data_IF_465116398780
#
_entry.id   IF_465116398780
#
_cell.length_a   1.000
_cell.length_b   1.000
_cell.length_c   1.000
_cell.angle_alpha   90.00
_cell.angle_beta   90.00
_cell.angle_gamma   90.00
#
_symmetry.space_group_name_H-M   'P 1'
#
loop_
_entity.id
_entity.type
_entity.pdbx_description
1 polymer ?
#
# COMPACT_ATOMS: atom_id res chain seq x y z
N UNK A 1 17.18 34.30 -9.78
CA UNK A 1 17.62 32.90 -10.18
C UNK A 1 18.98 32.92 -8.94
N UNK A 2 18.84 31.50 -8.06
CA UNK A 2 19.78 31.55 -6.70
C UNK A 2 20.96 31.27 -7.75
N UNK A 3 21.93 31.38 -6.64
CA UNK A 3 23.62 31.00 -7.32
C UNK A 3 23.86 29.91 -7.13
N UNK A 4 24.91 29.57 -7.39
CA UNK A 4 25.50 27.74 -7.61
C UNK A 4 25.71 27.28 -6.23
N UNK A 5 26.08 28.28 -5.38
CA UNK A 5 25.90 27.81 -3.83
C UNK A 5 25.10 27.54 -2.98
N UNK A 6 23.94 28.24 -3.12
CA UNK A 6 22.88 28.30 -2.89
C UNK A 6 22.10 26.80 -2.21
N UNK A 7 21.63 27.24 -0.97
CA UNK A 7 21.19 26.04 -0.12
C UNK A 7 20.30 25.74 0.82
N UNK A 8 18.74 25.40 0.32
CA UNK A 8 17.52 25.43 0.89
C UNK A 8 17.35 24.73 1.68
N UNK A 9 17.90 23.48 2.12
CA UNK A 9 17.77 22.32 2.40
C UNK A 9 16.91 21.12 1.98
N UNK A 10 16.66 20.11 2.37
CA UNK A 10 16.25 18.88 2.27
C UNK A 10 14.43 18.70 2.04
N UNK A 11 14.02 19.96 2.89
CA UNK A 11 12.34 20.07 3.31
C UNK A 11 11.87 20.34 2.04
N UNK A 12 10.69 20.22 1.73
CA UNK A 12 10.05 20.58 0.26
C UNK A 12 9.83 22.35 0.44
N UNK A 13 9.84 22.92 -0.56
CA UNK A 13 9.14 23.69 -0.55
C UNK A 13 7.93 24.57 -1.34
N UNK A 14 6.88 24.98 -0.86
CA UNK A 14 5.68 25.25 -1.72
C UNK A 14 4.73 26.39 -1.69
N UNK A 15 4.67 26.97 -2.47
CA UNK A 15 3.86 28.38 -2.98
C UNK A 15 2.56 28.22 -1.88
N UNK A 16 2.71 29.39 -1.25
CA UNK A 16 1.35 30.18 -0.46
C UNK A 16 -0.22 29.95 -1.77
N UNK A 17 -0.07 30.47 -2.15
CA UNK A 17 -1.35 30.96 -3.25
C UNK A 17 -1.81 29.67 -4.41
N UNK A 18 -0.30 29.36 -4.41
CA UNK A 18 -0.74 28.19 -5.66
C UNK A 18 -0.49 26.54 -5.27
N UNK A 19 -1.01 26.10 -6.57
CA UNK A 19 -0.49 24.13 -6.09
C UNK A 19 0.82 23.66 -7.35
N UNK A 20 1.81 24.79 -6.08
CA UNK A 20 3.58 24.39 -6.76
C UNK A 20 4.06 24.04 -5.38
N UNK A 21 4.78 22.53 -5.93
CA UNK A 21 5.43 22.07 -4.67
C UNK A 21 7.39 21.47 -5.39
N UNK A 22 8.18 22.11 -4.91
CA UNK A 22 9.33 21.23 -4.97
C UNK A 22 9.44 20.83 -3.70
N UNK A 23 10.12 19.58 -3.57
CA UNK A 23 10.25 18.10 -2.92
C UNK A 23 11.46 18.24 -1.94
N UNK A 24 12.15 19.19 -2.50
CA UNK A 24 13.51 19.61 -1.63
C UNK A 24 14.00 21.31 -2.22
N UNK A 25 15.08 21.74 -1.51
CA UNK A 25 15.75 23.12 -1.85
C UNK A 25 16.76 22.61 -2.78
N UNK A 26 17.15 21.56 -3.66
CA UNK A 26 17.72 21.84 -4.99
C UNK A 26 16.79 21.38 -5.95
N UNK A 27 15.50 21.06 -6.11
CA UNK A 27 14.78 20.73 -7.01
C UNK A 27 14.18 23.01 -7.15
N UNK A 28 14.06 23.24 -5.84
CA UNK A 28 13.41 24.53 -5.65
C UNK A 28 14.69 25.19 -7.05
N UNK A 29 15.71 25.42 -6.24
CA UNK A 29 16.66 26.03 -6.95
C UNK A 29 16.56 25.98 -8.50
N UNK A 30 16.70 24.57 -8.71
CA UNK A 30 16.75 24.55 -10.85
C UNK A 30 15.43 24.79 -10.78
N UNK A 31 13.95 24.72 -10.91
CA UNK A 31 13.23 24.24 -11.40
C UNK A 31 12.41 26.27 -10.81
N UNK A 32 12.60 26.82 -9.97
CA UNK A 32 12.04 28.51 -10.11
C UNK A 32 12.95 29.22 -11.25
N UNK A 33 11.98 29.53 -11.74
CA UNK A 33 12.85 30.21 -13.13
C UNK A 33 12.15 31.63 -13.12
N UNK A 34 11.00 32.17 -12.19
CA UNK A 34 10.79 33.70 -11.95
C UNK A 34 9.06 33.50 -12.74
N UNK A 35 8.46 32.68 -13.44
CA UNK A 35 7.16 32.39 -13.53
C UNK A 35 5.97 32.81 -12.72
N UNK A 36 6.46 32.14 -11.78
CA UNK A 36 5.24 31.96 -10.47
C UNK A 36 6.27 32.99 -9.27
N UNK A 37 6.03 34.49 -8.94
CA UNK A 37 6.74 35.23 -7.81
C UNK A 37 5.67 34.97 -6.61
N UNK A 38 6.44 34.71 -5.30
CA UNK A 38 5.43 34.57 -4.56
C UNK A 38 6.30 34.14 -2.84
N UNK A 39 5.75 33.73 -1.94
CA UNK A 39 6.01 33.40 -0.82
C UNK A 39 5.99 32.17 -0.95
N UNK A 40 7.29 31.34 -0.25
CA UNK A 40 7.33 30.20 -0.54
C UNK A 40 7.21 29.35 0.78
N UNK A 41 7.02 28.60 1.66
CA UNK A 41 7.42 28.63 2.66
C UNK A 41 7.92 26.81 2.81
N UNK A 42 8.39 26.33 3.65
CA UNK A 42 8.53 24.78 4.24
C UNK A 42 7.37 24.55 4.89
N UNK A 43 6.86 23.92 4.16
CA UNK A 43 5.41 22.13 4.42
C UNK A 43 6.19 21.22 3.61
N UNK A 44 5.04 19.86 3.81
CA UNK A 44 5.03 18.88 3.89
C UNK A 44 4.18 18.59 2.72
N UNK A 45 3.77 19.47 2.48
CA UNK A 45 1.97 19.60 1.81
C UNK A 45 1.52 20.52 1.08
N UNK A 46 1.13 20.40 0.43
CA UNK A 46 -0.07 21.37 -0.68
C UNK A 46 -1.44 21.66 -0.13
N UNK A 47 -1.36 20.20 0.20
CA UNK A 47 -3.22 19.86 0.95
C UNK A 47 -4.09 20.52 1.74
N UNK A 48 -4.48 21.06 1.79
CA UNK A 48 -4.80 21.71 3.10
C UNK A 48 -5.85 20.46 4.05
N UNK A 49 -5.59 21.00 5.39
CA UNK A 49 -6.43 19.84 5.81
C UNK A 49 -7.01 20.59 7.38
N UNK A 50 -8.25 19.71 8.17
CA UNK A 50 -8.93 20.43 9.26
C UNK A 50 -9.10 19.34 10.15
N UNK A 51 -9.33 19.73 10.92
CA UNK A 51 -9.55 18.33 12.55
C UNK A 51 -10.80 18.69 12.94
N UNK A 52 -11.75 17.66 13.01
CA UNK A 52 -13.18 18.20 14.09
C UNK A 52 -12.33 16.96 14.99
N UNK A 53 -12.69 16.99 16.42
CA UNK A 53 -12.39 17.03 17.76
C UNK A 53 -13.48 15.79 18.26
N UNK A 54 -14.90 16.25 17.55
CA UNK A 54 -16.04 15.60 17.70
C UNK A 54 -15.90 14.44 17.48
N UNK A 55 -15.79 14.05 16.07
CA UNK A 55 -16.08 12.90 15.48
C UNK A 55 -14.66 12.30 14.88
N UNK A 56 -12.88 13.02 15.74
CA UNK A 56 -11.98 12.20 15.19
C UNK A 56 -11.98 12.05 14.31
N UNK A 57 -11.84 12.67 13.57
CA UNK A 57 -11.99 12.91 11.93
C UNK A 57 -11.03 13.83 11.18
N UNK A 58 -9.96 13.52 10.69
CA UNK A 58 -9.37 14.25 9.60
C UNK A 58 -9.80 14.82 8.26
N UNK A 59 -10.31 15.53 7.88
CA UNK A 59 -10.63 16.26 6.38
C UNK A 59 -9.34 16.73 5.20
N UNK A 60 -9.19 16.05 4.36
CA UNK A 60 -8.05 16.67 3.02
C UNK A 60 -8.74 17.29 2.11
N UNK A 61 -8.52 18.34 1.52
CA UNK A 61 -9.13 18.82 0.62
C UNK A 61 -8.76 19.53 -0.95
N UNK A 62 -7.72 18.11 -1.02
CA UNK A 62 -7.03 18.62 -2.57
C UNK A 62 -5.83 19.41 -2.28
N UNK A 63 -4.63 18.45 -3.07
CA UNK A 63 -3.57 19.37 -3.03
C UNK A 63 -2.73 17.69 -3.52
N UNK A 64 -1.14 18.44 -3.33
CA UNK A 64 -0.21 17.35 -3.11
C UNK A 64 0.11 16.96 -2.05
N UNK A 65 0.73 16.04 -1.10
CA UNK A 65 1.52 14.82 -0.45
C UNK A 65 2.68 14.89 -0.84
N UNK A 66 4.04 15.82 -0.24
CA UNK A 66 5.17 15.41 -1.01
C UNK A 66 6.04 14.36 -0.46
N UNK A 67 7.07 14.19 -0.84
CA UNK A 67 7.60 12.63 -0.31
C UNK A 67 7.85 12.27 1.14
N UNK A 68 7.42 11.20 1.75
CA UNK A 68 7.64 10.38 3.15
C UNK A 68 7.25 11.58 3.56
N UNK A 69 5.97 12.45 3.78
CA UNK A 69 5.15 12.77 4.23
C UNK A 69 4.27 11.28 5.37
N UNK A 70 3.76 11.55 6.61
CA UNK A 70 2.86 10.51 7.18
C UNK A 70 1.65 11.80 7.76
N UNK A 71 1.12 10.89 7.69
CA UNK A 71 -0.16 11.67 8.57
C UNK A 71 -0.27 11.56 10.17
N UNK A 72 0.39 10.15 10.53
CA UNK A 72 0.76 10.37 11.93
C UNK A 72 1.65 11.73 12.75
N UNK A 73 2.37 12.69 11.61
CA UNK A 73 3.21 13.22 12.43
C UNK A 73 1.58 14.85 12.31
N UNK A 74 0.79 14.74 11.63
CA UNK A 74 -0.55 15.44 12.06
C UNK A 74 -1.06 15.43 12.98
N UNK A 75 -1.33 13.87 13.27
CA UNK A 75 -2.11 13.45 14.97
C UNK A 75 -1.10 14.08 16.25
N UNK A 76 0.29 14.19 15.90
CA UNK A 76 0.96 14.31 16.69
C UNK A 76 0.97 16.22 17.53
N UNK A 77 0.62 16.69 16.30
CA UNK A 77 -0.10 17.99 17.13
C UNK A 77 -1.72 18.18 16.84
N UNK A 78 -2.55 17.44 17.44
CA UNK A 78 -3.74 17.39 17.89
C UNK A 78 -3.82 17.00 19.22
N UNK A 79 -2.61 17.38 20.20
CA UNK A 79 -2.73 17.56 21.13
C UNK A 79 -2.97 15.93 22.19
N UNK A 80 -2.35 14.97 21.77
CA UNK A 80 -2.82 13.75 22.12
C UNK A 80 -3.83 12.81 21.42
N UNK A 81 -5.23 13.78 20.98
CA UNK A 81 -5.71 13.13 20.09
C UNK A 81 -5.50 12.17 19.34
N UNK A 82 -6.40 11.16 19.07
CA UNK A 82 -6.18 10.29 18.08
C UNK A 82 -7.40 10.10 16.73
N UNK A 83 -6.72 10.25 15.28
CA UNK A 83 -7.13 9.79 14.19
C UNK A 83 -8.35 8.81 14.25
N UNK A 84 -9.33 9.06 13.93
CA UNK A 84 -10.45 7.70 13.93
C UNK A 84 -11.24 7.57 12.36
N UNK A 85 -10.92 8.58 11.68
CA UNK A 85 -11.49 8.80 10.32
C UNK A 85 -10.49 9.82 9.74
N UNK A 86 -10.16 9.59 8.18
CA UNK A 86 -10.12 10.25 7.07
C UNK A 86 -10.85 10.44 6.18
N UNK A 87 -11.13 11.75 5.72
CA UNK A 87 -11.72 11.66 4.96
C UNK A 87 -11.00 12.98 3.11
N UNK A 88 -11.50 12.66 2.37
CA UNK A 88 -10.93 13.29 1.00
C UNK A 88 -12.21 13.97 0.43
N UNK A 89 -12.31 15.47 0.84
CA UNK A 89 -13.23 16.12 -0.06
C UNK A 89 -13.33 16.57 -1.62
N UNK A 90 -11.76 16.42 -1.86
CA UNK A 90 -11.62 16.46 -3.26
C UNK A 90 -9.84 16.05 -3.74
N UNK A 91 -10.01 15.68 -4.56
CA UNK A 91 -8.61 14.83 -5.58
C UNK A 91 -7.50 15.18 -4.85
N UNK A 92 -6.54 14.48 -4.09
CA UNK A 92 -5.23 14.70 -4.09
C UNK A 92 -4.10 13.59 -4.69
N UNK A 93 -2.94 14.64 -4.99
CA UNK A 93 -1.87 13.78 -5.31
C UNK A 93 -1.12 13.09 -4.36
N UNK A 94 -0.73 11.87 -4.46
CA UNK A 94 0.97 11.22 -4.06
C UNK A 94 1.80 11.62 -4.53
N UNK A 95 3.13 11.48 -3.68
CA UNK A 95 4.72 11.92 -4.36
C UNK A 95 4.81 10.32 -4.73
N UNK A 96 6.36 10.62 -5.39
CA UNK A 96 6.93 9.13 -6.16
C UNK A 96 7.26 8.17 -4.59
N UNK A 97 7.60 9.09 -3.35
CA UNK A 97 7.64 8.15 -2.33
C UNK A 97 6.72 8.19 -1.69
N UNK A 98 5.64 7.81 -1.15
CA UNK A 98 4.43 7.41 -0.36
C UNK A 98 4.54 6.71 0.89
N UNK A 99 5.94 6.29 1.48
CA UNK A 99 6.20 5.30 2.16
C UNK A 99 5.53 5.41 3.48
N UNK A 100 4.64 5.06 3.93
CA UNK A 100 4.67 5.30 5.31
C UNK A 100 3.53 6.11 5.87
N UNK A 101 2.95 6.20 4.54
CA UNK A 101 1.69 7.70 4.75
C UNK A 101 0.48 8.11 5.36
N UNK A 102 0.01 6.54 5.70
CA UNK A 102 -1.44 6.60 6.93
C UNK A 102 -0.78 5.57 7.98
N UNK A 103 0.95 5.16 8.40
CA UNK A 103 1.14 4.40 9.11
C UNK A 103 0.94 4.85 10.37
N UNK A 104 0.58 3.54 11.32
CA UNK A 104 0.59 4.13 12.75
C UNK A 104 -0.54 5.24 13.33
N UNK A 105 -1.60 4.69 12.33
CA UNK A 105 -2.63 5.53 13.16
C UNK A 105 -3.56 4.63 13.35
N UNK A 106 -3.41 3.79 14.91
CA UNK A 106 -3.81 2.39 15.54
C UNK A 106 -5.04 2.66 15.84
N UNK A 107 -5.81 4.38 15.71
CA UNK A 107 -7.34 4.08 16.41
C UNK A 107 -7.94 4.22 14.92
N UNK A 108 -7.50 4.32 13.85
CA UNK A 108 -7.89 4.44 12.35
C UNK A 108 -8.72 3.60 11.99
N UNK A 109 -10.18 4.01 11.88
CA UNK A 109 -11.40 2.68 11.75
C UNK A 109 -11.84 2.85 9.92
N UNK A 110 -11.98 4.40 9.42
CA UNK A 110 -12.18 4.37 8.14
C UNK A 110 -11.24 5.21 7.29
N UNK A 111 -11.40 5.07 6.03
CA UNK A 111 -10.92 6.43 5.26
C UNK A 111 -12.40 5.96 4.49
N UNK A 112 -12.84 7.70 4.03
CA UNK A 112 -13.64 7.99 3.34
C UNK A 112 -13.19 8.48 1.97
N UNK A 113 -13.80 8.12 0.87
CA UNK A 113 -13.39 8.64 -0.13
C UNK A 113 -11.55 8.00 -0.97
N UNK A 114 -11.15 7.13 -0.32
CA UNK A 114 -9.98 6.77 -0.92
C UNK A 114 -9.61 6.84 -2.25
N UNK A 115 -10.76 6.74 -3.32
CA UNK A 115 -10.57 6.80 -5.05
C UNK A 115 -10.01 8.38 -4.88
N UNK A 116 -10.17 9.59 -4.24
CA UNK A 116 -10.06 10.19 -3.96
C UNK A 116 -8.11 10.48 -4.41
N UNK A 117 -7.65 9.87 -3.97
CA UNK A 117 -6.29 9.37 -3.79
C UNK A 117 -5.50 9.26 -5.02
N UNK A 118 -4.99 10.14 -5.66
CA UNK A 118 -4.05 9.73 -7.12
C UNK A 118 -2.62 9.14 -6.93
N UNK A 119 -2.89 8.05 -6.97
CA UNK A 119 -1.59 7.36 -6.94
C UNK A 119 -0.44 6.87 -8.11
N UNK A 120 -1.03 7.71 -9.50
CA UNK A 120 -0.53 7.45 -10.46
C UNK A 120 1.11 7.54 -10.50
N UNK A 121 1.85 8.56 -9.71
CA UNK A 121 3.23 8.79 -9.58
C UNK A 121 4.15 8.27 -8.77
N UNK A 122 3.31 7.38 -7.88
CA UNK A 122 4.02 6.42 -6.81
C UNK A 122 4.84 5.56 -7.36
N UNK A 123 5.93 5.44 -6.58
CA UNK A 123 7.07 4.49 -7.12
C UNK A 123 7.36 3.90 -5.57
N UNK A 124 6.89 4.13 -4.65
CA UNK A 124 7.24 3.43 -3.32
C UNK A 124 6.07 3.53 -2.56
N UNK A 125 5.11 2.57 -1.59
CA UNK A 125 4.34 2.61 -0.81
C UNK A 125 4.46 1.77 0.39
N UNK A 126 6.09 1.46 1.14
CA UNK A 126 6.80 1.21 1.94
C UNK A 126 5.55 1.00 2.85
N UNK A 127 5.33 0.16 3.68
CA UNK A 127 4.48 0.44 5.14
C UNK A 127 3.31 1.39 5.30
N UNK A 128 2.71 1.66 4.00
CA UNK A 128 1.51 3.28 4.00
C UNK A 128 0.46 2.71 5.04
N UNK A 129 0.57 1.59 5.30
CA UNK A 129 -1.05 1.27 6.56
C UNK A 129 -0.42 0.47 7.74
N UNK A 130 0.44 0.23 7.57
CA UNK A 130 1.54 -0.56 8.71
C UNK A 130 1.30 -0.36 9.96
N UNK A 131 0.57 -1.10 11.49
CA UNK A 131 0.08 -0.39 12.41
C UNK A 131 -1.17 0.31 12.39
N UNK A 132 -1.54 0.28 11.16
CA UNK A 132 -3.35 0.39 11.26
C UNK A 132 -4.26 -0.47 11.91
N UNK A 133 -3.82 -0.47 13.49
CA UNK A 133 -4.47 -1.88 14.26
C UNK A 133 -6.45 -1.77 14.26
N UNK A 134 -7.01 -0.56 13.98
CA UNK A 134 -8.11 -0.66 13.99
C UNK A 134 -8.82 -0.46 12.59
N UNK A 135 -8.42 -0.58 11.50
CA UNK A 135 -8.65 -0.66 10.39
C UNK A 135 -9.10 -2.06 9.99
N UNK A 136 -10.44 -2.11 9.29
CA UNK A 136 -11.28 -3.29 8.72
C UNK A 136 -11.32 -3.87 7.50
N UNK A 137 -11.45 -2.87 6.82
CA UNK A 137 -11.74 -2.50 5.68
C UNK A 137 -10.74 -2.02 4.73
N UNK A 138 -10.37 -2.27 3.00
CA UNK A 138 -10.18 -0.78 2.22
C UNK A 138 -10.50 -1.74 1.07
N UNK A 139 -10.64 -0.35 0.14
CA UNK A 139 -11.34 -0.33 -1.32
C UNK A 139 -9.91 -0.06 -2.04
N UNK A 140 -9.22 -0.36 -2.52
CA UNK A 140 -8.07 0.33 -2.98
C UNK A 140 -7.98 0.00 -4.48
N UNK A 141 -8.79 -0.72 -5.40
CA UNK A 141 -8.87 -0.99 -6.88
C UNK A 141 -8.76 -0.03 -7.92
N UNK A 142 -9.20 1.62 -6.98
CA UNK A 142 -9.40 2.62 -8.09
C UNK A 142 -8.02 3.44 -7.83
N UNK A 143 -6.84 2.97 -7.09
CA UNK A 143 -6.07 3.24 -7.01
C UNK A 143 -5.00 2.75 -8.69
N UNK A 144 -4.16 3.54 -9.14
CA UNK A 144 -2.95 3.09 -10.25
C UNK A 144 -1.57 2.64 -9.79
N UNK A 145 -1.07 1.57 -9.89
CA UNK A 145 0.23 0.88 -9.08
C UNK A 145 0.91 0.48 -10.62
N UNK A 146 0.65 1.10 -11.61
CA UNK A 146 1.62 0.78 -12.87
C UNK A 146 2.93 1.09 -13.05
N UNK A 147 3.42 1.83 -11.89
CA UNK A 147 4.91 2.88 -11.60
C UNK A 147 5.44 1.71 -10.14
N UNK A 148 4.59 1.60 -9.12
CA UNK A 148 5.30 1.00 -7.53
C UNK A 148 6.18 -0.09 -7.86
N UNK A 149 7.32 0.41 -7.18
CA UNK A 149 8.13 -0.30 -7.53
C UNK A 149 8.26 -1.51 -5.98
N UNK A 150 7.82 -0.75 -5.22
CA UNK A 150 8.39 -1.05 -3.49
C UNK A 150 6.83 -1.19 -3.03
N UNK A 151 6.25 -2.40 -2.16
CA UNK A 151 5.28 -2.47 -1.43
C UNK A 151 5.30 -3.59 -0.63
N UNK A 152 6.81 -3.00 0.51
CA UNK A 152 7.14 -3.84 1.12
C UNK A 152 6.60 -3.29 2.50
N UNK A 153 6.11 -4.13 3.54
CA UNK A 153 5.13 -4.08 4.96
C UNK A 153 4.13 -3.55 4.50
N UNK A 154 3.46 -3.27 3.04
CA UNK A 154 2.28 -2.44 2.93
C UNK A 154 1.20 -2.33 4.32
N UNK A 155 0.79 -3.46 4.51
CA UNK A 155 0.07 -3.64 5.33
C UNK A 155 -0.02 -4.56 6.81
N UNK A 156 1.39 -4.09 6.77
CA UNK A 156 2.12 -5.02 7.61
C UNK A 156 1.51 -4.28 9.54
N UNK A 157 1.19 -5.55 10.23
CA UNK A 157 0.38 -5.61 11.82
C UNK A 157 -0.53 -4.80 11.54
N UNK A 158 -1.77 -4.76 10.34
CA UNK A 158 -2.62 -4.58 10.39
C UNK A 158 -3.93 -4.98 11.21
N UNK A 159 -3.96 -5.00 12.45
CA UNK A 159 -4.53 -5.92 13.37
C UNK A 159 -6.31 -6.49 13.36
N UNK A 160 -6.77 -5.59 12.57
CA UNK A 160 -8.28 -5.70 12.03
C UNK A 160 -8.64 -5.71 10.85
N UNK A 161 -7.60 -5.29 9.52
CA UNK A 161 -7.76 -5.84 8.43
C UNK A 161 -8.27 -6.79 7.65
N UNK A 162 -9.47 -7.01 7.52
CA UNK A 162 -10.03 -8.62 7.27
C UNK A 162 -10.31 -8.86 5.52
N UNK A 163 -10.58 -7.19 5.18
CA UNK A 163 -10.95 -6.93 3.95
C UNK A 163 -10.52 -6.28 3.20
N UNK A 164 -9.55 -6.43 2.06
CA UNK A 164 -8.78 -5.64 1.19
C UNK A 164 -8.98 -6.11 -0.37
N UNK A 165 -9.67 -5.06 -1.27
CA UNK A 165 -9.44 -4.95 -3.02
C UNK A 165 -8.50 -4.18 -3.53
N UNK A 166 -7.74 -4.94 -4.01
CA UNK A 166 -6.52 -4.87 -4.89
C UNK A 166 -6.35 -5.62 -5.97
N UNK A 167 -7.54 -6.17 -6.73
CA UNK A 167 -7.65 -7.64 -7.67
C UNK A 167 -7.13 -6.72 -8.73
N UNK A 168 -6.96 -5.16 -9.05
CA UNK A 168 -7.27 -4.22 -10.39
C UNK A 168 -5.60 -3.93 -10.35
N UNK A 169 -4.94 -3.97 -9.52
CA UNK A 169 -3.36 -3.43 -9.32
C UNK A 169 -2.84 -4.08 -10.39
N UNK A 170 -1.83 -2.88 -11.48
CA UNK A 170 -0.90 -3.59 -12.10
C UNK A 170 0.80 -3.70 -11.28
N UNK A 171 1.25 -5.06 -11.02
CA UNK A 171 2.03 -5.30 -10.06
C UNK A 171 3.21 -5.71 -10.79
N UNK A 172 3.83 -5.44 -12.49
CA UNK A 172 4.02 -5.57 -13.49
C UNK A 172 5.62 -4.99 -13.17
N UNK A 173 5.57 -4.15 -12.43
CA UNK A 173 6.94 -3.00 -12.23
C UNK A 173 7.50 -3.25 -10.20
N UNK A 174 6.55 -3.90 -10.06
CA UNK A 174 6.85 -4.51 -8.78
C UNK A 174 8.29 -4.90 -8.46
N UNK A 175 9.03 -5.49 -7.91
CA UNK A 175 10.58 -5.55 -7.33
C UNK A 175 10.66 -5.90 -5.72
N UNK A 176 9.74 -5.31 -4.94
CA UNK A 176 9.77 -5.93 -3.61
C UNK A 176 8.58 -6.19 -2.90
N UNK A 177 7.86 -6.62 -2.46
CA UNK A 177 6.56 -6.82 -1.70
C UNK A 177 6.94 -7.85 -0.35
N UNK A 178 8.06 -7.82 0.23
CA UNK A 178 8.44 -8.89 1.70
C UNK A 178 7.16 -8.14 2.50
N UNK A 179 6.79 -9.17 3.60
CA UNK A 179 5.85 -8.65 4.83
C UNK A 179 4.98 -8.23 4.66
N UNK A 180 4.50 -7.85 2.44
CA UNK A 180 3.07 -7.28 2.92
C UNK A 180 1.63 -7.38 3.29
N UNK A 181 1.02 -8.41 3.90
CA UNK A 181 0.88 -8.76 4.83
C UNK A 181 0.98 -9.63 6.03
N UNK A 182 2.33 -9.01 6.44
CA UNK A 182 2.08 -9.80 7.51
C UNK A 182 1.80 -9.58 8.93
N UNK A 183 1.40 -10.79 9.78
CA UNK A 183 0.70 -10.02 11.05
C UNK A 183 -0.52 -9.67 10.97
N UNK A 184 -0.93 -9.68 9.44
CA UNK A 184 -2.24 -8.64 9.17
C UNK A 184 -3.43 -10.07 9.43
N UNK A 185 -4.66 -9.19 9.94
CA UNK A 185 -5.91 -10.09 9.74
C UNK A 185 -6.27 -10.96 8.53
N UNK A 186 -5.88 -10.29 7.42
CA UNK A 186 -6.25 -10.87 6.14
C UNK A 186 -6.21 -12.49 5.74
N UNK A 187 -7.40 -12.91 5.29
CA UNK A 187 -7.05 -14.27 5.01
C UNK A 187 -7.30 -14.94 3.67
N UNK A 188 -8.49 -14.35 2.91
CA UNK A 188 -8.64 -14.11 1.36
C UNK A 188 -8.20 -13.07 0.74
N UNK A 189 -7.49 -13.24 -0.47
CA UNK A 189 -7.10 -12.65 -1.51
C UNK A 189 -7.05 -12.83 -2.50
N UNK A 190 -7.56 -12.00 -3.82
CA UNK A 190 -7.84 -11.88 -5.08
C UNK A 190 -6.69 -11.64 -5.83
N UNK A 191 -5.63 -12.26 -6.12
CA UNK A 191 -4.34 -11.47 -7.02
C UNK A 191 -4.54 -12.27 -8.51
N UNK A 192 -5.54 -12.20 -8.91
CA UNK A 192 -5.52 -12.60 -10.32
C UNK A 192 -4.67 -11.97 -11.40
N UNK A 193 -4.98 -10.73 -11.16
CA UNK A 193 -4.26 -10.19 -12.35
C UNK A 193 -2.86 -9.16 -11.75
N UNK A 194 -2.12 -10.24 -10.74
CA UNK A 194 -0.79 -9.45 -10.65
C UNK A 194 0.00 -10.46 -11.21
N UNK A 195 0.85 -9.69 -12.12
CA UNK A 195 1.95 -9.92 -12.61
C UNK A 195 3.45 -9.58 -11.73
N UNK A 196 3.76 -10.86 -11.11
CA UNK A 196 5.16 -10.84 -10.45
C UNK A 196 6.86 -11.24 -10.94
N UNK A 197 6.59 -11.22 -11.72
CA UNK A 197 7.84 -11.45 -13.05
C UNK A 197 9.56 -10.95 -12.65
N UNK A 198 9.13 -9.46 -12.09
CA UNK A 198 10.18 -8.88 -11.46
C UNK A 198 10.46 -8.80 -10.36
N UNK A 199 9.71 -9.32 -9.42
CA UNK A 199 9.43 -9.05 -7.97
C UNK A 199 11.01 -9.87 -7.35
N UNK A 200 11.35 -9.43 -6.55
CA UNK A 200 12.53 -10.39 -5.99
C UNK A 200 12.66 -10.62 -4.35
N UNK A 201 11.60 -10.61 -4.18
CA UNK A 201 11.54 -10.24 -2.65
C UNK A 201 9.91 -10.63 -2.57
N UNK A 202 9.27 -11.58 -1.85
CA UNK A 202 8.01 -12.14 -1.03
C UNK A 202 8.29 -12.55 0.17
N UNK A 203 9.19 -12.50 0.53
CA UNK A 203 9.62 -13.11 2.27
C UNK A 203 8.32 -12.99 3.54
N UNK A 204 7.84 -13.75 3.96
CA UNK A 204 6.28 -13.67 4.60
C UNK A 204 5.52 -12.36 4.16
N UNK A 205 5.27 -12.65 2.88
CA UNK A 205 4.24 -11.97 2.55
C UNK A 205 2.98 -12.16 2.29
N UNK A 206 2.51 -13.65 2.66
CA UNK A 206 1.42 -14.50 2.46
C UNK A 206 1.29 -15.44 3.48
N UNK A 207 1.59 -14.90 4.79
CA UNK A 207 1.81 -15.73 5.97
C UNK A 207 0.63 -16.20 6.27
N UNK A 208 0.05 -14.87 6.20
CA UNK A 208 -1.45 -15.17 6.97
C UNK A 208 -2.28 -15.75 6.28
N UNK A 209 -2.44 -15.28 4.61
CA UNK A 209 -3.38 -15.61 3.71
C UNK A 209 -3.54 -17.21 3.95
N UNK A 210 -5.16 -17.82 3.71
CA UNK A 210 -5.37 -19.00 3.61
C UNK A 210 -6.49 -19.49 2.61
N UNK A 211 -7.08 -18.63 1.69
CA UNK A 211 -7.36 -18.50 0.17
C UNK A 211 -7.07 -17.67 -0.57
N UNK A 212 -6.46 -18.33 -1.55
CA UNK A 212 -5.71 -17.27 -2.48
C UNK A 212 -5.84 -17.57 -3.98
N UNK A 213 -6.67 -16.42 -4.66
CA UNK A 213 -6.65 -16.34 -6.19
C UNK A 213 -5.78 -15.59 -6.62
N UNK A 214 -5.09 -16.58 -7.70
CA UNK A 214 -4.30 -16.61 -8.57
C UNK A 214 -3.98 -16.22 -9.99
N UNK A 215 -3.63 -15.75 -10.54
CA UNK A 215 -3.84 -15.58 -12.18
C UNK A 215 -2.35 -16.57 -12.79
N UNK A 216 -2.69 -16.34 -14.46
CA UNK A 216 -1.66 -16.82 -15.08
C UNK A 216 -0.06 -15.95 -15.17
N UNK A 217 0.00 -15.02 -14.84
CA UNK A 217 1.45 -14.33 -14.74
C UNK A 217 2.05 -14.37 -13.29
N UNK A 218 1.19 -14.77 -12.62
CA UNK A 218 1.67 -14.76 -10.09
C UNK A 218 2.99 -15.82 -10.53
N UNK A 219 3.78 -15.69 -10.16
CA UNK A 219 4.99 -16.53 -9.79
C UNK A 219 5.23 -16.20 -8.31
N UNK A 220 5.39 -17.50 -7.55
CA UNK A 220 6.08 -17.23 -6.31
C UNK A 220 7.47 -17.25 -6.48
N UNK A 221 8.11 -16.74 -5.06
CA UNK A 221 9.45 -16.43 -4.76
C UNK A 221 10.07 -17.32 -3.98
N UNK A 222 11.15 -17.85 -3.79
CA UNK A 222 11.49 -19.18 -3.02
C UNK A 222 11.46 -18.99 -1.74
N UNK A 223 11.56 -17.34 -1.24
CA UNK A 223 11.48 -17.31 -0.07
C UNK A 223 10.34 -16.89 0.51
N UNK A 224 9.30 -16.86 -0.61
CA UNK A 224 7.27 -16.93 -0.18
C UNK A 224 7.38 -18.39 1.32
N UNK A 225 6.61 -17.84 2.01
CA UNK A 225 5.49 -18.85 2.94
C UNK A 225 4.28 -18.88 2.82
N UNK A 226 3.62 -20.15 2.79
CA UNK A 226 2.32 -20.29 2.91
C UNK A 226 1.87 -21.14 3.67
N UNK A 227 3.07 -21.90 4.77
CA UNK A 227 2.92 -22.90 5.49
C UNK A 227 2.78 -24.09 5.57
N UNK A 228 2.99 -25.14 6.17
CA UNK A 228 2.88 -26.49 6.04
C UNK A 228 1.66 -27.07 5.89
N UNK A 229 0.36 -26.82 5.68
CA UNK A 229 -1.02 -26.94 5.32
C UNK A 229 -1.03 -27.47 3.76
N UNK A 230 -1.94 -28.37 3.46
CA UNK A 230 -3.05 -28.68 2.04
C UNK A 230 -3.04 -26.87 1.36
N UNK A 231 -2.73 -26.99 0.16
CA UNK A 231 -4.07 -26.42 -0.49
C UNK A 231 -4.20 -26.77 -1.95
N UNK A 232 -5.25 -26.81 -2.19
CA UNK A 232 -6.10 -27.37 -3.19
C UNK A 232 -6.92 -26.32 -4.53
N UNK A 233 -6.79 -27.06 -5.59
CA UNK A 233 -7.31 -25.65 -6.32
C UNK A 233 -9.15 -26.19 -6.37
N UNK A 234 -9.76 -24.79 -5.98
CA UNK A 234 -11.35 -25.40 -5.80
C UNK A 234 -12.34 -25.93 -6.83
N UNK A 235 -11.82 -25.66 -7.97
CA UNK A 235 -12.58 -26.20 -9.50
C UNK A 235 -11.67 -27.04 -10.03
N UNK A 236 -10.40 -27.47 -9.46
CA UNK A 236 -9.69 -28.86 -10.45
C UNK A 236 -9.02 -29.74 -9.41
N UNK A 237 -9.11 -31.17 -9.77
CA UNK A 237 -8.32 -31.97 -8.81
C UNK A 237 -6.78 -31.45 -8.95
N UNK A 238 -6.66 -30.94 -7.79
CA UNK A 238 -5.20 -30.58 -7.77
C UNK A 238 -4.90 -30.09 -6.62
N UNK A 239 -4.03 -30.74 -5.90
CA UNK A 239 -3.18 -30.53 -4.45
C UNK A 239 -2.07 -30.55 -4.52
N UNK A 240 -1.65 -29.85 -3.73
CA UNK A 240 -0.23 -29.05 -3.04
C UNK A 240 -0.33 -29.85 -1.90
N UNK A 241 0.95 -30.77 -1.05
CA UNK A 241 0.74 -30.97 0.17
C UNK A 241 1.27 -29.96 0.83
N UNK A 242 1.55 -29.38 0.98
CA UNK A 242 2.14 -28.07 1.72
C UNK A 242 2.82 -27.13 0.96
N UNK A 243 2.73 -25.98 1.60
CA UNK A 243 3.37 -24.85 1.26
C UNK A 243 4.30 -24.64 0.57
N UNK A 244 5.46 -25.23 0.64
CA UNK A 244 6.42 -25.62 -0.36
C UNK A 244 6.55 -25.93 -1.60
N UNK A 245 5.60 -27.41 -1.88
CA UNK A 245 4.94 -28.05 -3.41
C UNK A 245 4.62 -26.61 -4.13
N UNK A 246 3.27 -26.09 -3.36
CA UNK A 246 2.64 -24.68 -4.27
C UNK A 246 3.20 -24.18 -4.65
N UNK A 247 4.20 -23.09 -3.40
CA UNK A 247 5.56 -22.50 -4.13
C UNK A 247 6.41 -22.92 -5.31
N UNK A 248 6.71 -24.04 -5.31
CA UNK A 248 7.52 -24.60 -6.53
C UNK A 248 6.69 -24.96 -7.39
N UNK A 249 5.57 -25.64 -7.86
CA UNK A 249 4.62 -26.58 -8.36
C UNK A 249 3.64 -25.24 -9.13
N UNK A 250 3.43 -24.09 -8.19
CA UNK A 250 2.50 -23.34 -9.01
C UNK A 250 3.51 -22.27 -10.60
N UNK A 251 3.05 -22.84 -11.41
CA UNK A 251 3.80 -22.24 -12.87
C UNK A 251 2.84 -21.10 -13.63
N UNK A 252 1.20 -21.07 -13.46
CA UNK A 252 0.63 -20.23 -13.26
C UNK A 252 -0.33 -20.80 -14.66
N UNK A 253 0.05 -22.08 -15.02
CA UNK A 253 -0.88 -23.32 -16.19
C UNK A 253 -2.46 -23.22 -15.49
N UNK A 254 -2.63 -23.14 -14.44
CA UNK A 254 -4.09 -23.76 -13.77
C UNK A 254 -4.09 -21.99 -12.44
N UNK A 255 -4.65 -21.00 -13.28
CA UNK A 255 -5.12 -19.92 -12.41
C UNK A 255 -6.58 -20.30 -11.92
N UNK A 256 -6.84 -19.86 -10.83
CA UNK A 256 -8.22 -20.21 -9.15
C UNK A 256 -7.78 -19.98 -8.12
N UNK A 257 -8.62 -20.07 -7.83
CA UNK A 257 -8.79 -20.03 -5.78
C UNK A 257 -7.91 -21.05 -5.77
N UNK A 258 -7.08 -21.30 -5.00
CA UNK A 258 -6.31 -21.68 -4.27
C UNK A 258 -7.00 -22.24 -2.40
N UNK A 259 -7.79 -23.03 -2.03
CA UNK A 259 -7.66 -22.72 -0.17
C UNK A 259 -6.97 -23.86 0.45
N UNK A 260 -6.21 -23.27 1.62
CA UNK A 260 -5.44 -24.15 2.42
C UNK A 260 -6.59 -25.24 3.29
N UNK A 261 -6.69 -26.55 3.21
CA UNK A 261 -7.05 -27.06 3.94
C UNK A 261 -6.53 -27.78 5.57
N UNK A 262 -7.29 -27.24 6.30
CA UNK A 262 -7.15 -27.97 7.49
C UNK A 262 -7.67 -28.94 8.26
N UNK A 263 -8.42 -29.32 7.31
CA UNK A 263 -8.93 -31.06 7.74
C UNK A 263 -7.88 -32.11 6.93
N UNK A 264 -7.36 -32.50 7.37
CA UNK A 264 -6.75 -33.75 6.92
C UNK A 264 -7.35 -34.35 5.81
N UNK A 265 -6.70 -34.41 4.35
CA UNK A 265 -7.42 -35.30 3.73
C UNK A 265 -7.72 -36.92 3.79
N UNK A 266 -9.09 -36.99 4.44
CA UNK A 266 -9.21 -38.69 4.56
C UNK A 266 -8.95 -39.37 3.10
N UNK A 267 -7.57 -39.86 2.87
CA UNK A 267 -7.40 -40.98 2.45
C UNK A 267 -8.45 -41.14 1.27
N UNK A 268 -8.49 -40.67 0.10
CA UNK A 268 -8.81 -40.79 -1.46
C UNK A 268 -8.74 -42.06 -1.60
N UNK A 269 -8.62 -43.60 -0.80
CA UNK A 269 -8.42 -44.84 -1.48
C UNK A 269 -9.80 -45.70 -1.46
N UNK A 270 -11.10 -45.14 -1.13
CA UNK A 270 -11.84 -45.76 -0.95
C UNK A 270 -13.06 -44.78 -1.99
N UNK A 271 -13.36 -45.01 -3.64
CA UNK A 271 -14.44 -45.01 -4.68
C UNK A 271 -13.36 -44.69 -6.23
N UNK A 272 -13.15 -45.71 -6.37
CA UNK A 272 -12.77 -46.13 -7.77
C UNK A 272 -12.41 -47.63 -8.07
#
# INVERSE_FOLDING_TARGET
>A
RFKKESNLGDKPWIHQDKDILYQNGNEFIKGYDGTYPGTYEKKLYTTSWSWDSNSKTLTFSGGTFANNMKVSDIQQTLNGEEIENIIFTEPVKLSANSDYLFSSLEKLKTIEHIEYVNTSEVTSMVGMFQFDKCLTSLDLNKWNTSKVKNMNSLFYNTGSLLNIFIDKWDTSEVVNMGQLFWYSRVREIDLSNWDTAKVTNMNQAFDSISKITLGEKFRFKKESNLGDKPWIHQDKDILYQNGNEFIKGYDGTYPGTYEKNYIQPQIWEQYN
#
